data_IF_024719909653
#
_entry.id   IF_024719909653
#
_cell.length_a   1.000
_cell.length_b   1.000
_cell.length_c   1.000
_cell.angle_alpha   90.00
_cell.angle_beta   90.00
_cell.angle_gamma   90.00
#
_symmetry.space_group_name_H-M   'P 1'
#
loop_
_entity.id
_entity.type
_entity.pdbx_description
1 polymer ?
#
# COMPACT_ATOMS: atom_id res chain seq x y z
N UNK A 1 -5.48 15.52 -9.27
CA UNK A 1 -5.08 14.81 -8.79
C UNK A 1 -3.65 15.16 -8.43
N UNK A 2 -3.33 14.28 -7.17
CA UNK A 2 -2.00 14.68 -6.96
C UNK A 2 -1.11 13.28 -7.06
N UNK A 3 0.24 13.28 -7.60
CA UNK A 3 0.99 12.25 -8.07
C UNK A 3 2.06 12.33 -6.77
N UNK A 4 2.00 11.40 -5.58
CA UNK A 4 2.96 11.21 -4.63
C UNK A 4 3.50 10.29 -5.17
N UNK A 5 5.08 10.54 -4.80
CA UNK A 5 6.28 9.72 -4.71
C UNK A 5 6.26 8.44 -3.61
N UNK A 6 6.05 7.20 -4.15
CA UNK A 6 6.52 6.17 -2.96
C UNK A 6 7.89 6.25 -2.55
N UNK A 7 7.92 6.76 -1.05
CA UNK A 7 9.53 6.82 -0.15
C UNK A 7 10.57 4.99 -0.22
N UNK A 8 9.55 4.19 -1.16
CA UNK A 8 9.99 2.48 -0.54
C UNK A 8 10.41 2.16 -1.74
N UNK A 9 9.57 2.89 -2.89
CA UNK A 9 9.77 2.10 -4.53
C UNK A 9 10.07 2.76 -5.63
N UNK A 10 9.82 3.95 -5.22
CA UNK A 10 10.23 5.29 -6.02
C UNK A 10 9.38 5.64 -7.09
N UNK A 11 8.33 4.80 -7.08
CA UNK A 11 6.61 4.93 -7.74
C UNK A 11 5.67 5.75 -7.45
N UNK A 12 5.29 6.48 -8.79
CA UNK A 12 4.37 6.94 -8.49
C UNK A 12 2.95 6.39 -7.75
N UNK A 13 2.38 7.26 -7.25
CA UNK A 13 0.76 6.77 -6.47
C UNK A 13 0.02 7.69 -6.76
N UNK A 14 -1.13 7.59 -7.28
CA UNK A 14 -1.77 8.16 -7.61
C UNK A 14 -2.79 8.31 -6.25
N UNK A 15 -2.71 9.50 -5.62
CA UNK A 15 -3.84 10.11 -4.48
C UNK A 15 -4.69 10.87 -4.63
N UNK A 16 -5.87 10.32 -4.39
CA UNK A 16 -7.20 10.81 -4.74
C UNK A 16 -8.11 11.10 -3.32
N UNK A 17 -8.17 12.34 -2.96
CA UNK A 17 -8.74 12.89 -1.52
C UNK A 17 -9.91 12.20 -0.92
N UNK A 18 -10.18 11.24 -1.78
CA UNK A 18 -11.84 10.47 -1.75
C UNK A 18 -11.28 8.92 -1.41
N UNK A 19 -10.08 8.39 -1.25
CA UNK A 19 -9.39 7.28 -1.02
C UNK A 19 -9.53 7.13 0.41
N UNK A 20 -9.73 5.60 1.11
CA UNK A 20 -10.06 5.53 1.94
C UNK A 20 -9.15 3.90 2.68
N UNK A 21 -8.05 3.90 1.38
CA UNK A 21 -7.13 2.94 1.96
C UNK A 21 -6.17 3.53 1.32
N UNK A 22 -5.01 2.55 2.47
CA UNK A 22 -3.87 3.43 2.56
C UNK A 22 -3.01 2.25 2.88
N UNK A 23 -1.42 2.11 1.95
CA UNK A 23 -0.66 1.33 1.81
C UNK A 23 0.12 1.52 3.38
N UNK A 24 -0.02 0.24 4.25
CA UNK A 24 0.64 -0.37 5.76
C UNK A 24 2.01 0.14 5.29
N UNK A 25 3.07 0.01 4.53
CA UNK A 25 4.16 0.17 4.79
C UNK A 25 4.93 1.55 4.25
N UNK A 26 4.10 2.32 3.46
CA UNK A 26 4.26 3.84 3.13
C UNK A 26 3.55 4.98 3.56
N UNK A 27 2.33 4.35 4.15
CA UNK A 27 1.16 5.07 4.08
C UNK A 27 0.42 6.04 3.30
N UNK A 28 0.39 5.89 1.98
CA UNK A 28 0.32 6.91 1.67
C UNK A 28 -1.05 6.17 0.77
N UNK A 29 -2.58 7.28 0.45
CA UNK A 29 -3.44 6.79 -0.20
C UNK A 29 -3.51 6.14 -1.49
N UNK A 30 -4.07 4.64 -1.49
CA UNK A 30 -4.16 4.07 -2.92
C UNK A 30 -5.51 3.65 -3.54
N UNK A 31 -6.06 4.00 -4.67
CA UNK A 31 -7.08 3.32 -4.93
C UNK A 31 -7.32 1.79 -4.89
N UNK A 32 -8.41 1.13 -4.65
CA UNK A 32 -8.57 -0.46 -4.77
C UNK A 32 -7.93 -0.83 -5.60
N UNK A 33 -8.50 -0.50 -6.59
CA UNK A 33 -8.05 -0.95 -8.17
C UNK A 33 -6.65 -1.20 -8.33
N UNK A 34 -5.65 -0.75 -8.14
CA UNK A 34 -3.94 -0.41 -7.98
C UNK A 34 -3.50 -0.75 -6.75
N UNK A 35 -4.37 -1.15 -6.15
CA UNK A 35 -4.20 -1.64 -4.28
C UNK A 35 -3.37 -3.36 -4.70
N UNK A 36 -2.86 -3.61 -3.91
CA UNK A 36 -2.52 -5.25 -3.98
C UNK A 36 -2.96 -5.28 -2.25
N UNK A 37 -3.66 -6.38 -2.42
CA UNK A 37 -4.50 -6.97 -1.61
C UNK A 37 -3.64 -8.23 -0.63
N UNK A 38 -3.39 -8.16 0.69
CA UNK A 38 -3.15 -9.68 1.46
C UNK A 38 -3.62 -9.63 2.67
N UNK A 39 -4.47 -10.75 2.92
CA UNK A 39 -4.81 -11.19 4.22
C UNK A 39 -3.38 -11.27 5.22
N UNK A 40 -3.77 -10.21 6.30
CA UNK A 40 -2.89 -10.70 7.77
C UNK A 40 -3.08 -11.75 8.51
N UNK A 41 -2.13 -13.10 8.44
CA UNK A 41 -2.50 -14.32 9.42
C UNK A 41 -2.57 -14.06 10.94
N UNK A 42 -1.95 -12.84 10.90
CA UNK A 42 -1.80 -12.59 12.60
C UNK A 42 -3.52 -11.49 12.87
N UNK A 43 -3.86 -11.17 12.08
CA UNK A 43 -5.46 -10.11 12.57
C UNK A 43 -6.47 -10.52 11.84
N UNK A 44 -6.48 -11.26 10.33
CA UNK A 44 -7.19 -11.57 9.86
C UNK A 44 -8.02 -10.00 8.82
N UNK A 45 -7.25 -9.07 8.86
CA UNK A 45 -8.06 -8.19 8.30
C UNK A 45 -7.25 -8.12 6.69
N UNK A 46 -7.56 -7.37 5.51
CA UNK A 46 -6.78 -7.13 4.47
C UNK A 46 -6.38 -6.13 4.68
N UNK A 47 -4.59 -6.10 4.57
CA UNK A 47 -3.78 -5.26 4.04
C UNK A 47 -3.54 -4.80 3.09
N UNK A 48 -3.10 -3.80 2.29
CA UNK A 48 -3.03 -3.09 1.46
C UNK A 48 -2.21 -2.29 0.79
N UNK A 49 -1.85 -2.74 -0.18
CA UNK A 49 0.05 -2.06 -0.70
C UNK A 49 0.02 -1.38 -1.79
N UNK A 50 0.53 -0.41 -2.19
CA UNK A 50 1.15 0.24 -3.56
C UNK A 50 1.85 -0.52 -4.61
N UNK A 51 2.47 -1.37 -3.84
CA UNK A 51 3.53 -1.79 -4.90
C UNK A 51 3.54 -3.30 -4.52
N UNK A 52 4.37 -4.24 -5.10
CA UNK A 52 4.79 -5.63 -4.90
C UNK A 52 6.19 -5.15 -3.76
N UNK A 53 6.84 -4.31 -4.67
CA UNK A 53 7.93 -3.89 -3.44
C UNK A 53 7.42 -3.82 -1.81
N UNK A 54 6.99 -2.79 -1.35
CA UNK A 54 6.34 -2.86 -0.08
C UNK A 54 5.52 -4.06 0.95
N UNK A 55 4.91 -4.81 -0.29
CA UNK A 55 4.19 -5.91 0.14
C UNK A 55 5.30 -6.63 0.05
N UNK A 56 6.22 -7.23 -0.47
CA UNK A 56 8.18 -8.25 -0.35
C UNK A 56 8.40 -7.65 1.22
N UNK A 57 8.33 -6.29 1.34
CA UNK A 57 9.15 -5.60 2.76
C UNK A 57 8.72 -5.90 4.03
N UNK A 58 7.15 -6.03 3.76
CA UNK A 58 6.27 -6.35 4.90
C UNK A 58 5.72 -7.84 5.21
N UNK A 59 6.57 -8.57 4.04
CA UNK A 59 6.65 -9.89 4.32
C UNK A 59 7.81 -10.68 5.40
N UNK A 60 8.62 -9.90 4.35
CA UNK A 60 10.01 -10.07 5.14
C UNK A 60 10.32 -9.89 6.45
N UNK A 61 9.65 -8.62 6.66
CA UNK A 61 10.21 -8.07 8.13
C UNK A 61 9.02 -7.67 9.10
N UNK A 62 7.89 -8.02 8.67
CA UNK A 62 6.73 -7.20 9.89
C UNK A 62 5.44 -8.64 9.60
N UNK A 63 5.38 -9.45 8.72
CA UNK A 63 4.47 -10.87 8.62
C UNK A 63 4.46 -11.47 9.81
#
# INVERSE_FOLDING_TARGET
MEENLCPICNKFVRSDAMINIYCILCGMGIPVSYSIAKISSRSEKILYFCCRKCLSIYEAEIA
#
